data_IF_166710170618
#
_entry.id   IF_166710170618
#
_cell.length_a   1.000
_cell.length_b   1.000
_cell.length_c   1.000
_cell.angle_alpha   90.00
_cell.angle_beta   90.00
_cell.angle_gamma   90.00
#
_symmetry.space_group_name_H-M   'P 1'
#
loop_
_entity.id
_entity.type
_entity.pdbx_description
1 polymer ?
#
# COMPACT_ATOMS: atom_id res chain seq x y z
N UNK A 1 -9.75 22.71 -6.76
CA UNK A 1 -9.20 22.48 -5.08
C UNK A 1 -9.08 21.06 -5.20
N UNK A 2 -7.97 21.01 -4.78
CA UNK A 2 -6.86 19.49 -4.72
C UNK A 2 -7.17 18.71 -3.51
N UNK A 3 -7.49 17.47 -4.22
CA UNK A 3 -7.94 16.65 -3.06
C UNK A 3 -6.78 15.60 -2.76
N UNK A 4 -6.53 15.34 -1.47
CA UNK A 4 -5.31 14.33 -0.85
C UNK A 4 -6.33 12.54 -1.43
N UNK A 5 -4.96 12.04 -1.13
CA UNK A 5 -4.77 10.79 -1.65
C UNK A 5 -6.28 9.74 -1.01
N UNK A 6 -6.73 10.13 0.11
CA UNK A 6 -7.70 9.21 0.77
C UNK A 6 -9.13 9.65 0.52
N UNK A 7 -9.28 11.70 0.37
CA UNK A 7 -10.47 11.75 -0.18
C UNK A 7 -10.67 11.44 -1.41
N UNK A 8 -10.12 11.59 -2.41
CA UNK A 8 -9.72 11.09 -3.92
C UNK A 8 -10.53 9.71 -3.73
N UNK A 9 -10.03 8.63 -2.87
CA UNK A 9 -10.28 6.90 -3.01
C UNK A 9 -11.73 7.06 -2.44
N UNK A 10 -11.86 7.72 -1.48
CA UNK A 10 -13.43 7.70 -1.08
C UNK A 10 -14.52 8.23 -2.13
N UNK A 11 -14.24 9.60 -2.54
CA UNK A 11 -15.13 10.04 -3.45
C UNK A 11 -15.00 9.04 -5.11
N UNK A 12 -14.42 7.90 -5.47
CA UNK A 12 -14.54 7.64 -6.02
C UNK A 12 -15.35 6.46 -6.19
N UNK A 13 -14.93 5.29 -4.89
CA UNK A 13 -15.68 4.54 -4.16
C UNK A 13 -17.71 4.97 -4.28
N UNK A 14 -17.79 5.81 -3.92
CA UNK A 14 -18.97 6.76 -3.74
C UNK A 14 -19.56 7.52 -4.79
N UNK A 15 -18.75 6.83 -6.57
CA UNK A 15 -19.23 7.16 -7.73
C UNK A 15 -19.08 8.81 -7.58
N UNK A 16 -18.87 9.84 -7.52
CA UNK A 16 -18.76 10.77 -6.78
C UNK A 16 -17.40 11.88 -7.88
N UNK A 17 -17.15 13.32 -8.73
CA UNK A 17 -16.41 13.79 -9.20
C UNK A 17 -15.23 13.67 -8.66
N UNK A 18 -13.83 13.42 -8.61
CA UNK A 18 -12.37 13.44 -8.48
C UNK A 18 -11.80 14.37 -9.12
N UNK A 19 -10.80 14.89 -8.68
CA UNK A 19 -9.74 16.01 -9.32
C UNK A 19 -8.51 15.84 -10.33
N UNK A 20 -8.84 14.25 -10.04
CA UNK A 20 -8.28 12.91 -11.15
C UNK A 20 -8.14 11.75 -10.84
N UNK A 21 -8.11 10.53 -11.53
CA UNK A 21 -8.08 9.16 -11.21
C UNK A 21 -7.57 8.94 -10.06
N UNK A 22 -7.69 8.16 -8.98
CA UNK A 22 -6.79 7.50 -8.07
C UNK A 22 -5.55 6.53 -8.51
N UNK A 23 -4.93 6.89 -8.13
CA UNK A 23 -3.94 5.57 -8.10
C UNK A 23 -3.25 4.66 -7.51
N UNK A 24 -3.59 3.48 -7.46
CA UNK A 24 -2.77 2.37 -6.66
C UNK A 24 -1.60 1.92 -7.21
N UNK A 25 -0.69 2.46 -5.77
CA UNK A 25 0.37 1.99 -7.03
C UNK A 25 1.27 0.34 -6.11
N UNK A 26 -0.04 -0.36 -5.57
CA UNK A 26 0.67 -1.99 -5.33
C UNK A 26 1.81 -2.57 -4.67
N UNK A 27 1.63 -3.69 -4.15
CA UNK A 27 2.98 -3.88 -3.74
C UNK A 27 4.13 -3.28 -2.30
N UNK A 28 5.00 -3.58 -2.59
CA UNK A 28 6.05 -2.46 -1.40
C UNK A 28 6.26 -1.49 -2.03
N UNK A 29 5.56 -0.79 -1.33
CA UNK A 29 5.38 0.69 -1.35
C UNK A 29 6.66 1.15 -0.19
N UNK A 30 7.07 0.87 0.37
CA UNK A 30 8.14 1.15 0.92
C UNK A 30 9.19 0.32 1.68
N UNK A 31 10.67 0.04 2.52
CA UNK A 31 11.01 -0.73 2.62
C UNK A 31 10.96 -1.59 3.86
N UNK A 32 9.70 -0.98 4.85
CA UNK A 32 8.98 -1.30 6.14
C UNK A 32 8.57 -2.69 5.53
N UNK A 33 8.15 -3.30 4.83
CA UNK A 33 7.09 -4.44 4.26
C UNK A 33 8.62 -5.24 4.61
N UNK A 34 9.71 -5.40 3.80
CA UNK A 34 10.51 -5.84 4.14
C UNK A 34 11.22 -6.56 5.63
N UNK A 35 11.67 -5.42 6.17
CA UNK A 35 11.94 -5.63 7.62
C UNK A 35 10.82 -6.48 8.56
N UNK A 36 9.48 -6.05 8.36
CA UNK A 36 8.36 -6.51 9.48
C UNK A 36 8.54 -8.11 8.86
N UNK A 37 8.68 -8.09 7.69
CA UNK A 37 8.35 -9.97 6.61
C UNK A 37 9.88 -10.73 7.51
N UNK A 38 11.49 -10.13 7.20
CA UNK A 38 12.32 -10.67 7.83
C UNK A 38 12.09 -11.12 9.68
N UNK A 39 11.56 -10.01 10.15
CA UNK A 39 10.96 -10.42 11.54
C UNK A 39 10.34 -11.07 11.73
N UNK A 40 9.32 -11.87 10.74
CA UNK A 40 8.33 -12.71 10.90
C UNK A 40 9.00 -14.41 10.40
N UNK A 41 9.68 -14.23 9.82
CA UNK A 41 10.38 -15.48 8.78
C UNK A 41 11.59 -16.10 10.35
N UNK A 42 12.15 -15.24 10.87
CA UNK A 42 12.89 -15.11 12.15
C UNK A 42 12.45 -15.82 13.28
N UNK A 43 10.55 -15.24 13.38
CA UNK A 43 9.97 -15.98 14.47
C UNK A 43 9.29 -16.96 14.51
N UNK A 44 8.97 -17.54 12.91
CA UNK A 44 8.91 -18.83 12.52
C UNK A 44 9.56 -19.85 11.99
N UNK A 45 10.99 -19.60 12.12
CA UNK A 45 12.12 -20.17 12.33
C UNK A 45 12.03 -20.65 10.81
N UNK A 46 11.38 -20.13 9.59
CA UNK A 46 11.55 -20.31 8.18
C UNK A 46 12.62 -19.64 7.54
N UNK A 47 13.07 -20.11 6.99
CA UNK A 47 14.15 -20.10 5.79
C UNK A 47 13.91 -19.86 4.04
N UNK A 48 13.66 -18.42 3.87
CA UNK A 48 12.98 -18.50 2.74
C UNK A 48 14.01 -17.23 2.14
N UNK A 49 14.23 -17.14 0.57
CA UNK A 49 14.67 -15.73 -0.18
C UNK A 49 13.48 -14.86 -0.39
N UNK A 50 14.18 -13.76 0.26
CA UNK A 50 13.21 -12.54 -0.08
C UNK A 50 13.82 -11.69 -1.29
N UNK A 51 12.79 -11.30 -2.47
CA UNK A 51 13.31 -10.56 -3.23
C UNK A 51 12.65 -9.28 -3.37
#
# INVERSE_FOLDING_TARGET
MNMNSRERVISALNFEPTDRVPLDLGGNQTGITRGAYEALLNYLGWNEEIE
#
